data_IF_177625040877
#
_entry.id   IF_177625040877
#
_cell.length_a   1.000
_cell.length_b   1.000
_cell.length_c   1.000
_cell.angle_alpha   90.00
_cell.angle_beta   90.00
_cell.angle_gamma   90.00
#
_symmetry.space_group_name_H-M   'P 1'
#
loop_
_entity.id
_entity.type
_entity.pdbx_description
1 polymer ?
#
# COMPACT_ATOMS: atom_id res chain seq x y z
N UNK A 1 -8.34 -8.71 9.08
CA UNK A 1 -9.28 -8.40 9.60
C UNK A 1 -9.22 -6.42 8.52
N UNK A 2 -7.91 -5.92 8.51
CA UNK A 2 -8.05 -4.58 8.09
C UNK A 2 -8.19 -4.76 6.66
N UNK A 3 -7.13 -5.98 5.89
CA UNK A 3 -7.92 -5.79 4.30
C UNK A 3 -9.13 -5.85 4.49
N UNK A 4 -10.17 -6.66 4.90
CA UNK A 4 -11.49 -6.79 4.56
C UNK A 4 -12.25 -5.35 5.01
N UNK A 5 -11.98 -5.09 6.10
CA UNK A 5 -12.97 -3.66 6.52
C UNK A 5 -13.05 -2.47 5.44
N UNK A 6 -11.98 -2.58 4.38
CA UNK A 6 -11.46 -1.87 3.30
C UNK A 6 -12.72 -1.75 2.37
N UNK A 7 -13.82 -3.02 2.36
CA UNK A 7 -14.72 -3.41 1.93
C UNK A 7 -15.02 -4.05 0.60
N UNK A 8 -13.72 -5.12 0.39
CA UNK A 8 -13.75 -5.87 -0.98
C UNK A 8 -14.88 -6.55 -1.23
N UNK A 9 -15.93 -6.67 -2.35
CA UNK A 9 -16.51 -7.83 -2.53
C UNK A 9 -15.80 -9.26 -2.26
N UNK A 10 -16.61 -9.89 -1.29
CA UNK A 10 -16.57 -11.53 -1.28
C UNK A 10 -16.34 -12.43 -2.26
N UNK A 11 -17.40 -12.05 -3.35
CA UNK A 11 -17.79 -12.95 -4.21
C UNK A 11 -16.64 -12.54 -5.27
N UNK A 12 -15.44 -11.75 -5.22
CA UNK A 12 -14.42 -11.35 -6.29
C UNK A 12 -13.30 -11.51 -5.51
N UNK A 13 -13.14 -11.03 -4.34
CA UNK A 13 -11.85 -11.59 -3.47
C UNK A 13 -11.37 -12.79 -2.71
N UNK A 14 -10.29 -13.35 -3.28
CA UNK A 14 -10.29 -13.86 -2.02
C UNK A 14 -8.40 -13.87 -1.68
N UNK A 15 -8.30 -13.90 -0.39
CA UNK A 15 -7.27 -13.74 0.43
C UNK A 15 -6.79 -15.09 0.97
N UNK A 16 -5.50 -15.05 0.88
CA UNK A 16 -4.86 -16.28 1.14
C UNK A 16 -3.02 -16.15 2.02
N UNK A 17 -3.29 -17.01 2.97
CA UNK A 17 -2.17 -17.08 3.64
C UNK A 17 -0.93 -17.87 2.59
N UNK A 18 0.27 -17.33 2.49
CA UNK A 18 1.07 -18.42 1.23
C UNK A 18 1.38 -19.74 2.21
N UNK A 19 1.49 -19.92 3.64
CA UNK A 19 1.59 -21.15 4.20
C UNK A 19 0.33 -21.95 3.79
N UNK A 20 -0.52 -21.41 4.07
CA UNK A 20 -1.79 -22.66 3.62
C UNK A 20 -2.13 -22.85 2.22
N UNK A 21 -1.45 -21.88 1.35
CA UNK A 21 -2.02 -22.12 -0.20
C UNK A 21 -0.60 -22.52 -0.62
N UNK A 22 0.16 -23.02 0.35
CA UNK A 22 1.63 -23.60 -0.20
C UNK A 22 1.62 -25.12 -0.98
N UNK A 23 0.61 -25.82 -0.85
CA UNK A 23 0.34 -27.36 -1.77
C UNK A 23 0.30 -26.80 -3.18
N UNK A 24 -0.39 -25.57 -3.25
CA UNK A 24 -1.12 -25.71 -5.03
C UNK A 24 -0.52 -24.36 -5.41
N UNK A 25 0.42 -23.82 -5.01
CA UNK A 25 1.32 -22.66 -5.50
C UNK A 25 2.86 -23.03 -5.97
N UNK A 26 2.86 -24.34 -4.68
CA UNK A 26 4.39 -24.69 -4.98
C UNK A 26 4.61 -25.66 -6.03
N UNK A 27 4.15 -25.92 -6.76
CA UNK A 27 4.20 -26.56 -8.64
C UNK A 27 4.77 -25.10 -9.43
N UNK A 28 3.96 -24.18 -9.15
CA UNK A 28 4.36 -23.00 -9.94
C UNK A 28 6.09 -22.34 -9.30
N UNK A 29 5.90 -22.47 -8.12
CA UNK A 29 6.84 -21.95 -7.50
C UNK A 29 8.07 -22.39 -7.99
N UNK A 30 8.39 -23.93 -8.22
CA UNK A 30 9.31 -25.10 -8.46
C UNK A 30 9.40 -24.30 -10.05
N UNK A 31 8.69 -24.12 -10.69
CA UNK A 31 8.88 -23.99 -12.08
C UNK A 31 9.78 -22.50 -12.41
N UNK A 32 9.36 -21.47 -11.42
CA UNK A 32 9.85 -20.20 -11.50
C UNK A 32 11.41 -20.24 -10.87
N UNK A 33 11.21 -20.88 -9.58
CA UNK A 33 12.65 -21.30 -9.03
C UNK A 33 13.85 -22.31 -9.92
N UNK A 34 13.42 -22.75 -11.09
CA UNK A 34 13.84 -23.86 -12.17
C UNK A 34 14.38 -22.69 -13.33
N UNK A 35 14.07 -21.16 -13.24
CA UNK A 35 14.65 -20.48 -13.96
C UNK A 35 15.14 -19.14 -13.65
N UNK A 36 15.00 -19.09 -12.61
CA UNK A 36 16.36 -18.05 -11.88
C UNK A 36 17.44 -18.71 -11.26
N UNK A 37 18.42 -17.97 -11.30
CA UNK A 37 19.44 -17.76 -10.91
C UNK A 37 19.66 -17.23 -9.53
N UNK A 38 20.25 -17.91 -8.33
CA UNK A 38 20.69 -16.98 -7.61
C UNK A 38 21.34 -15.95 -7.65
N UNK A 39 22.25 -15.97 -8.84
CA UNK A 39 23.22 -14.54 -9.29
C UNK A 39 22.18 -13.46 -9.27
N UNK A 40 21.10 -13.53 -10.01
CA UNK A 40 20.18 -12.81 -10.75
C UNK A 40 19.31 -12.20 -9.56
N UNK A 41 18.72 -12.84 -8.57
CA UNK A 41 18.06 -12.76 -7.59
C UNK A 41 18.78 -11.87 -6.56
N UNK A 42 20.00 -12.25 -6.06
CA UNK A 42 21.10 -11.45 -5.49
C UNK A 42 20.95 -10.09 -5.99
N UNK A 43 21.46 -10.41 -7.43
CA UNK A 43 21.41 -9.12 -7.76
C UNK A 43 19.72 -7.80 -7.71
N UNK A 44 19.33 -8.27 -8.11
CA UNK A 44 17.35 -7.55 -7.65
C UNK A 44 17.55 -6.89 -6.38
N UNK A 45 17.53 -8.24 -5.39
CA UNK A 45 17.07 -8.03 -4.41
C UNK A 45 18.48 -7.13 -2.93
N UNK A 46 19.77 -7.31 -3.55
CA UNK A 46 20.51 -6.99 -2.83
C UNK A 46 21.03 -8.36 -1.98
N UNK A 47 20.73 -9.38 -2.07
CA UNK A 47 21.10 -10.38 -1.31
C UNK A 47 22.79 -10.43 -1.14
N UNK A 48 23.06 -11.30 0.03
CA UNK A 48 24.28 -11.65 0.59
C UNK A 48 24.63 -12.91 0.43
N UNK A 49 25.87 -13.59 0.93
CA UNK A 49 26.09 -15.18 0.76
C UNK A 49 25.67 -15.34 2.25
N UNK A 50 25.22 -14.34 3.35
CA UNK A 50 24.94 -14.39 4.37
C UNK A 50 23.35 -14.88 5.02
N UNK A 51 22.87 -14.47 3.92
CA UNK A 51 21.09 -14.25 3.53
C UNK A 51 20.93 -15.97 3.95
N UNK A 52 19.70 -16.02 4.39
CA UNK A 52 18.88 -17.68 4.48
C UNK A 52 18.52 -18.33 2.97
N UNK A 53 18.36 -19.36 2.77
CA UNK A 53 18.07 -19.98 1.65
C UNK A 53 16.61 -19.89 1.39
N UNK A 54 16.07 -19.57 2.89
CA UNK A 54 14.40 -19.14 2.23
C UNK A 54 14.56 -17.26 2.04
N UNK A 55 15.39 -16.63 2.38
CA UNK A 55 15.69 -14.90 1.36
C UNK A 55 15.40 -15.17 -0.39
N UNK A 56 15.95 -16.01 -0.09
CA UNK A 56 16.83 -16.49 -1.60
C UNK A 56 15.71 -17.11 -2.88
N UNK A 57 14.79 -17.72 -1.64
CA UNK A 57 14.00 -18.60 -2.48
C UNK A 57 12.62 -18.20 -2.72
N UNK A 58 12.63 -17.27 -1.26
CA UNK A 58 11.07 -16.11 -1.64
C UNK A 58 10.96 -15.27 -3.03
N UNK A 59 11.40 -14.72 -3.81
CA UNK A 59 11.14 -14.45 -4.70
C UNK A 59 10.08 -15.12 -5.70
N UNK A 60 10.45 -16.61 -5.92
CA UNK A 60 9.64 -17.41 -6.47
C UNK A 60 8.48 -17.19 -6.13
N UNK A 61 8.15 -17.13 -4.60
CA UNK A 61 6.68 -17.57 -3.93
C UNK A 61 5.98 -16.13 -4.40
N UNK A 62 6.94 -14.68 -4.63
CA UNK A 62 6.02 -13.59 -4.50
C UNK A 62 5.33 -13.29 -5.74
N UNK A 63 6.26 -13.63 -6.69
CA UNK A 63 6.25 -14.41 -8.42
C UNK A 63 4.83 -15.04 -9.15
N UNK A 64 4.58 -16.19 -7.95
CA UNK A 64 3.70 -17.24 -8.37
C UNK A 64 2.75 -16.86 -8.71
N UNK A 65 1.64 -15.56 -7.88
CA UNK A 65 0.61 -15.54 -7.79
C UNK A 65 0.26 -14.62 -8.69
N UNK A 66 1.57 -14.16 -9.51
CA UNK A 66 1.01 -13.26 -11.10
C UNK A 66 0.81 -14.11 -12.29
N UNK A 67 0.75 -15.20 -11.65
CA UNK A 67 0.14 -16.17 -12.91
C UNK A 67 -1.01 -17.15 -12.30
N UNK A 68 -1.91 -16.69 -13.45
CA UNK A 68 -3.07 -17.85 -13.20
C UNK A 68 -2.78 -19.21 -13.13
N UNK A 69 -2.18 -19.80 -13.39
CA UNK A 69 -2.10 -21.00 -13.33
C UNK A 69 -1.38 -21.22 -12.04
N UNK A 70 -1.15 -20.67 -11.47
CA UNK A 70 -0.58 -20.86 -9.82
C UNK A 70 -2.01 -21.01 -8.80
N UNK A 71 -3.20 -20.67 -9.11
CA UNK A 71 -4.39 -20.80 -8.53
C UNK A 71 -5.12 -21.95 -8.51
N UNK A 72 -5.63 -22.74 -8.19
CA UNK A 72 -6.46 -24.07 -8.56
C UNK A 72 -7.74 -23.49 -9.19
N UNK A 73 -7.89 -24.78 -10.01
CA UNK A 73 -9.53 -24.25 -11.17
C UNK A 73 -10.44 -23.93 -10.49
N UNK A 74 -10.72 -24.58 -9.29
CA UNK A 74 -11.90 -24.16 -8.63
C UNK A 74 -11.57 -22.31 -8.30
N UNK A 75 -10.61 -21.82 -8.33
CA UNK A 75 -10.76 -20.37 -7.66
C UNK A 75 -11.27 -19.84 -9.60
N UNK A 76 -10.53 -20.15 -10.77
CA UNK A 76 -10.84 -19.59 -11.63
C UNK A 76 -11.35 -20.48 -12.64
N UNK A 77 -12.22 -21.32 -12.52
CA UNK A 77 -12.92 -21.92 -13.04
C UNK A 77 -12.70 -22.13 -15.03
N UNK A 78 -12.56 -20.90 -15.33
CA UNK A 78 -12.47 -20.28 -17.19
C UNK A 78 -11.07 -20.02 -17.04
N UNK A 79 -10.03 -20.97 -16.38
CA UNK A 79 -8.72 -20.49 -16.16
C UNK A 79 -7.89 -21.23 -17.93
N UNK A 80 -7.73 -20.64 -18.84
CA UNK A 80 -7.55 -20.80 -19.76
C UNK A 80 -6.24 -20.47 -20.40
N UNK A 81 -5.27 -20.41 -18.94
CA UNK A 81 -3.95 -20.16 -19.20
C UNK A 81 -3.79 -18.48 -20.06
N UNK A 82 -4.90 -17.73 -20.58
CA UNK A 82 -4.33 -16.49 -20.70
C UNK A 82 -5.06 -15.36 -19.81
N UNK A 83 -5.48 -15.80 -18.69
CA UNK A 83 -5.85 -14.33 -18.13
C UNK A 83 -4.72 -13.39 -17.47
N UNK A 84 -5.04 -12.18 -17.73
CA UNK A 84 -4.05 -11.56 -17.73
C UNK A 84 -4.22 -11.08 -15.92
N UNK A 85 -2.59 -10.63 -15.49
CA UNK A 85 -2.79 -9.87 -13.82
C UNK A 85 -2.30 -8.60 -14.21
N UNK A 86 -3.25 -7.59 -13.28
CA UNK A 86 -3.51 -6.74 -13.00
C UNK A 86 -2.31 -6.52 -11.33
N UNK A 87 -1.23 -5.90 -11.09
CA UNK A 87 -0.42 -5.99 -9.66
C UNK A 87 -0.12 -4.26 -9.11
N UNK A 88 -1.37 -3.81 -8.29
CA UNK A 88 -1.46 -2.05 -8.08
C UNK A 88 -0.33 -2.69 -6.64
N UNK A 89 0.97 -1.66 -6.77
CA UNK A 89 1.57 -1.91 -6.03
C UNK A 89 2.40 -0.72 -5.96
N UNK A 90 3.30 -0.41 -4.83
CA UNK A 90 4.44 0.94 -4.44
C UNK A 90 5.81 0.04 -4.83
N UNK A 91 6.59 1.14 -5.52
CA UNK A 91 7.66 1.23 -6.42
C UNK A 91 8.40 -0.30 -6.13
N UNK A 92 8.69 -0.40 -4.43
CA UNK A 92 9.12 -1.43 -3.89
C UNK A 92 9.03 -2.58 -4.34
N UNK A 93 8.01 -3.31 -4.77
CA UNK A 93 7.74 -4.24 -4.91
C UNK A 93 8.05 -4.91 -6.56
N UNK A 94 8.45 -3.75 -7.43
CA UNK A 94 9.02 -3.89 -8.93
C UNK A 94 10.13 -4.55 -8.97
N UNK A 95 10.57 -4.98 -8.15
CA UNK A 95 12.01 -5.34 -7.92
C UNK A 95 11.31 -7.17 -8.36
N UNK A 96 10.51 -7.95 -7.21
CA UNK A 96 9.70 -9.17 -7.85
C UNK A 96 9.01 -8.85 -9.03
N UNK A 97 8.16 -7.82 -9.54
CA UNK A 97 7.69 -8.33 -10.57
C UNK A 97 7.95 -7.85 -12.21
N UNK A 98 9.43 -7.20 -11.86
CA UNK A 98 10.48 -7.41 -13.32
C UNK A 98 11.03 -8.80 -13.57
N UNK A 99 11.25 -9.64 -11.89
CA UNK A 99 11.76 -11.03 -12.37
C UNK A 99 10.08 -11.57 -13.05
N UNK A 100 8.92 -11.82 -12.74
CA UNK A 100 7.96 -12.28 -12.78
C UNK A 100 7.69 -12.14 -14.43
N UNK A 101 8.06 -10.68 -14.83
CA UNK A 101 7.64 -10.43 -16.32
C UNK A 101 8.31 -11.23 -16.97
N UNK A 102 10.30 -11.42 -16.67
CA UNK A 102 11.17 -12.03 -17.56
C UNK A 102 10.85 -13.33 -17.91
N UNK A 103 10.12 -13.93 -16.81
CA UNK A 103 10.01 -15.12 -16.51
C UNK A 103 8.44 -15.33 -17.44
N UNK A 104 7.73 -14.62 -17.41
CA UNK A 104 6.58 -14.94 -18.04
C UNK A 104 6.42 -15.65 -19.81
N UNK A 105 7.43 -15.43 -20.64
CA UNK A 105 7.43 -15.98 -21.77
C UNK A 105 7.81 -17.41 -21.74
N UNK A 106 8.48 -17.88 -20.63
CA UNK A 106 9.31 -18.94 -20.84
C UNK A 106 7.79 -20.28 -20.06
N UNK A 107 7.22 -19.50 -19.23
CA UNK A 107 6.06 -20.06 -18.61
C UNK A 107 4.97 -20.00 -19.53
N UNK A 108 5.00 -19.55 -20.59
CA UNK A 108 3.80 -19.57 -21.57
C UNK A 108 2.56 -19.18 -20.80
N UNK A 109 2.83 -17.95 -20.37
CA UNK A 109 2.03 -16.82 -19.40
C UNK A 109 1.95 -15.14 -19.98
N UNK A 110 1.18 -14.89 -20.07
CA UNK A 110 1.01 -13.14 -20.13
C UNK A 110 2.23 -12.72 -19.23
N UNK A 111 2.66 -11.29 -19.25
CA UNK A 111 3.57 -10.56 -18.68
C UNK A 111 2.25 -9.66 -17.64
N UNK A 112 2.70 -10.10 -16.32
CA UNK A 112 1.98 -9.11 -14.92
C UNK A 112 2.09 -7.86 -15.50
N UNK A 113 1.05 -7.14 -15.36
CA UNK A 113 0.58 -5.46 -15.63
C UNK A 113 0.80 -4.90 -14.07
N UNK A 114 1.71 -3.53 -14.04
CA UNK A 114 1.81 -3.14 -12.84
C UNK A 114 1.35 -1.93 -12.74
N UNK A 115 0.48 -1.37 -11.93
CA UNK A 115 0.18 -0.08 -11.46
C UNK A 115 1.04 0.63 -10.67
N UNK A 116 2.02 1.37 -10.38
CA UNK A 116 2.84 1.80 -9.36
C UNK A 116 2.18 3.51 -8.52
N UNK A 117 2.28 3.36 -7.38
CA UNK A 117 1.56 4.08 -6.36
C UNK A 117 3.15 4.64 -5.74
N UNK A 118 3.05 6.24 -5.51
CA UNK A 118 4.18 6.67 -5.02
C UNK A 118 4.21 6.10 -3.48
N UNK A 119 4.81 6.57 -2.65
CA UNK A 119 4.67 6.21 -0.84
C UNK A 119 4.48 7.10 -0.35
N UNK A 120 3.48 6.92 0.48
CA UNK A 120 3.17 7.89 1.59
C UNK A 120 4.46 8.77 2.16
N UNK A 121 4.38 9.66 1.70
CA UNK A 121 5.66 10.26 2.78
C UNK A 121 5.49 10.05 4.59
N UNK A 122 6.72 10.54 5.51
CA UNK A 122 6.64 10.08 6.90
C UNK A 122 6.21 11.69 7.24
N UNK A 123 5.37 11.85 8.33
CA UNK A 123 5.09 12.90 8.85
C UNK A 123 6.27 14.10 9.49
N UNK A 124 7.47 13.79 9.45
CA UNK A 124 8.86 14.14 9.62
C UNK A 124 8.87 15.04 8.12
N UNK A 125 8.30 14.69 7.47
CA UNK A 125 9.15 15.11 5.88
C UNK A 125 8.67 14.27 4.61
N UNK A 126 8.63 15.24 3.26
CA UNK A 126 8.59 14.15 2.15
C UNK A 126 9.34 13.58 1.46
N UNK A 127 10.81 13.32 2.09
CA UNK A 127 11.56 13.06 1.78
C UNK A 127 11.86 11.41 2.05
N UNK A 128 11.27 11.41 3.09
CA UNK A 128 11.49 9.96 4.30
C UNK A 128 9.65 9.63 3.95
N UNK A 129 10.06 7.92 3.86
CA UNK A 129 8.89 7.03 3.42
C UNK A 129 8.29 6.86 4.96
N UNK A 130 6.94 6.57 5.02
CA UNK A 130 6.49 5.96 6.64
C UNK A 130 6.73 4.80 6.36
N UNK A 131 6.96 4.44 8.03
CA UNK A 131 7.27 2.99 8.45
C UNK A 131 6.80 2.90 9.24
N UNK A 132 6.00 1.01 9.57
CA UNK A 132 5.41 1.14 10.75
C UNK A 132 6.26 0.66 11.96
N UNK A 133 7.70 0.70 11.70
CA UNK A 133 8.60 0.52 12.77
C UNK A 133 8.64 1.72 13.54
N UNK A 134 8.33 2.67 13.13
CA UNK A 134 8.59 4.27 13.80
C UNK A 134 7.05 4.52 13.94
N UNK A 135 6.40 4.53 14.74
CA UNK A 135 5.15 4.95 15.69
C UNK A 135 4.56 6.28 15.72
N UNK A 136 5.83 7.21 15.26
CA UNK A 136 5.76 9.00 14.88
C UNK A 136 5.92 9.21 13.60
N UNK A 137 5.74 7.75 12.58
CA UNK A 137 6.08 8.49 11.30
C UNK A 137 5.16 8.83 10.25
N UNK A 138 3.48 7.93 11.09
CA UNK A 138 2.62 7.91 9.98
C UNK A 138 1.36 8.22 10.70
N UNK A 139 0.19 8.41 10.52
CA UNK A 139 -0.78 7.89 10.99
C UNK A 139 -1.24 6.31 10.92
N UNK A 140 -1.57 5.74 11.96
CA UNK A 140 -1.74 4.48 12.28
C UNK A 140 -3.56 4.11 12.21
N UNK A 141 -4.24 3.34 11.41
CA UNK A 141 -5.14 2.47 11.25
C UNK A 141 -6.07 2.70 12.66
N UNK A 142 -5.26 2.11 13.88
CA UNK A 142 -5.73 2.19 15.24
C UNK A 142 -5.24 3.42 15.91
N UNK A 143 -4.98 4.50 15.60
CA UNK A 143 -4.60 5.78 16.03
C UNK A 143 -5.62 6.40 16.47
N UNK A 144 -5.94 6.97 18.02
CA UNK A 144 -6.83 7.70 18.92
C UNK A 144 -7.16 8.61 18.33
N UNK A 145 -7.85 9.41 18.66
CA UNK A 145 -7.89 11.31 18.20
C UNK A 145 -7.23 11.90 18.77
N UNK A 146 -6.78 11.31 20.16
CA UNK A 146 -5.64 12.18 20.80
C UNK A 146 -4.22 11.86 20.08
N UNK A 147 -3.94 10.74 19.66
CA UNK A 147 -2.71 10.67 18.89
C UNK A 147 -2.77 10.62 17.79
N UNK A 148 -3.92 10.76 16.73
CA UNK A 148 -4.08 11.74 15.39
C UNK A 148 -3.62 12.98 15.45
N UNK A 149 -3.86 14.13 16.71
CA UNK A 149 -4.15 15.18 16.69
C UNK A 149 -2.62 16.14 17.36
N UNK A 150 -2.23 14.88 18.28
CA UNK A 150 -0.58 14.77 18.42
C UNK A 150 0.45 14.38 17.50
N UNK A 151 0.37 13.57 16.49
CA UNK A 151 0.98 13.52 15.13
C UNK A 151 0.98 14.61 14.35
N UNK A 152 -0.03 15.14 14.33
CA UNK A 152 -0.52 16.69 13.29
C UNK A 152 -0.06 17.25 13.77
N UNK A 153 -0.19 17.54 15.11
CA UNK A 153 0.29 19.19 15.85
C UNK A 153 1.84 19.21 15.96
N UNK A 154 2.18 17.93 16.36
CA UNK A 154 3.59 18.29 16.85
C UNK A 154 4.75 17.61 16.19
N UNK A 155 4.15 16.77 15.10
CA UNK A 155 5.82 15.83 14.19
C UNK A 155 4.84 15.62 12.78
N UNK A 156 3.84 16.79 12.20
CA UNK A 156 3.64 17.06 10.95
C UNK A 156 4.88 18.01 10.66
N UNK A 157 5.64 17.99 9.78
CA UNK A 157 6.32 19.12 9.43
C UNK A 157 5.18 20.11 8.84
N UNK A 158 5.69 21.41 9.25
CA UNK A 158 5.06 22.26 8.30
C UNK A 158 5.29 22.97 7.40
N UNK A 159 4.80 23.41 6.09
CA UNK A 159 5.48 24.62 4.66
C UNK A 159 5.09 25.97 5.39
N UNK A 160 4.13 25.95 6.35
CA UNK A 160 4.05 27.40 6.53
C UNK A 160 4.88 27.92 7.40
N UNK A 161 5.15 29.61 7.62
CA UNK A 161 5.91 30.66 8.37
C UNK A 161 5.83 30.46 9.69
N UNK A 162 7.04 30.77 10.14
CA UNK A 162 7.05 30.67 11.78
C UNK A 162 6.11 31.67 12.63
N UNK A 163 5.56 32.53 12.06
CA UNK A 163 4.68 33.62 12.29
C UNK A 163 3.41 34.06 12.04
N UNK A 164 2.32 34.72 12.43
CA UNK A 164 1.13 35.08 11.19
C UNK A 164 1.39 35.78 10.39
N UNK A 165 2.02 36.60 11.06
CA UNK A 165 2.55 38.28 10.08
C UNK A 165 3.43 37.58 8.78
N UNK A 166 4.61 36.76 8.76
CA UNK A 166 4.90 36.00 7.50
C UNK A 166 4.29 35.48 6.91
N UNK A 167 3.33 34.26 7.75
CA UNK A 167 2.38 33.54 6.76
C UNK A 167 1.53 34.16 5.95
N UNK A 168 0.75 35.37 6.50
CA UNK A 168 0.04 35.82 5.87
C UNK A 168 0.83 37.08 4.61
N UNK A 169 2.02 37.07 4.21
CA UNK A 169 2.88 38.07 3.24
C UNK A 169 3.38 37.31 2.39
N UNK A 170 4.55 35.63 3.03
CA UNK A 170 4.67 34.85 2.08
C UNK A 170 4.08 33.59 1.88
N UNK A 171 2.73 32.70 2.42
CA UNK A 171 2.40 31.63 2.46
C UNK A 171 3.26 30.95 3.06
N UNK A 172 2.55 29.28 2.23
CA UNK A 172 3.36 28.17 2.59
C UNK A 172 3.95 27.45 1.84
N UNK A 173 4.86 27.02 1.82
CA UNK A 173 5.30 26.09 0.77
C UNK A 173 4.53 24.56 1.06
N UNK A 174 3.82 24.68 0.07
CA UNK A 174 2.58 22.78 -0.08
C UNK A 174 3.77 21.69 -0.22
N UNK A 175 4.51 21.89 -1.18
CA UNK A 175 5.56 20.75 -1.18
C UNK A 175 5.96 20.29 0.03
N UNK A 176 6.26 20.74 1.42
CA UNK A 176 6.84 20.72 2.11
C UNK A 176 6.00 20.53 3.29
N UNK A 177 4.48 20.69 3.52
CA UNK A 177 3.44 21.12 4.47
C UNK A 177 2.84 19.44 4.20
N UNK A 178 3.25 18.76 5.64
CA UNK A 178 2.95 17.21 5.59
C UNK A 178 1.03 17.17 6.16
N UNK A 179 0.50 18.03 6.51
CA UNK A 179 -1.11 17.83 6.96
C UNK A 179 -1.48 18.26 5.89
N UNK A 180 -1.17 19.18 4.83
CA UNK A 180 -1.65 19.83 3.33
C UNK A 180 -1.12 18.05 2.51
N UNK A 181 -0.60 18.22 2.59
CA UNK A 181 0.36 16.61 1.73
C UNK A 181 -1.10 14.69 2.41
N UNK A 182 -1.06 14.90 3.00
CA UNK A 182 -1.78 13.97 3.43
C UNK A 182 -2.99 13.95 3.40
N UNK A 183 -3.94 15.36 3.62
CA UNK A 183 -5.34 15.79 3.43
C UNK A 183 -5.26 15.43 1.31
N UNK A 184 -4.38 15.90 0.87
CA UNK A 184 -4.33 15.40 -0.84
C UNK A 184 -4.34 14.52 -1.41
N UNK A 185 -3.76 13.70 -0.57
CA UNK A 185 -3.63 11.93 -0.54
C UNK A 185 -4.65 11.68 -0.49
N UNK A 186 -5.50 11.45 0.73
CA UNK A 186 -6.57 10.59 0.76
C UNK A 186 -7.86 11.40 0.96
N UNK A 187 -7.98 12.76 0.64
CA UNK A 187 -9.20 13.24 1.06
C UNK A 187 -9.76 13.17 -0.24
N UNK A 188 -11.26 13.04 -0.39
CA UNK A 188 -11.86 12.50 -1.82
C UNK A 188 -12.25 13.94 -2.91
N UNK A 189 -12.23 14.90 -2.24
CA UNK A 189 -12.82 16.31 -3.27
C UNK A 189 -11.65 17.08 -4.06
N UNK A 190 -11.17 16.85 -4.56
CA UNK A 190 -9.95 17.61 -5.09
C UNK A 190 -10.62 19.20 -5.37
N UNK A 191 -11.55 19.19 -5.63
CA UNK A 191 -12.13 20.45 -5.85
C UNK A 191 -11.39 21.82 -4.28
N UNK A 192 -12.12 20.64 -3.11
CA UNK A 192 -11.61 21.78 -1.96
C UNK A 192 -9.92 21.74 -1.71
N UNK A 193 -9.92 20.37 -1.94
CA UNK A 193 -8.11 20.22 -1.95
C UNK A 193 -7.52 21.27 -2.52
N UNK A 194 -7.84 21.71 -4.24
CA UNK A 194 -7.29 23.04 -4.41
C UNK A 194 -7.28 24.36 -3.73
N UNK A 195 -8.47 24.65 -3.12
CA UNK A 195 -9.20 25.72 -2.42
C UNK A 195 -8.02 26.03 -1.36
N UNK A 196 -8.13 24.40 -0.55
CA UNK A 196 -7.62 24.55 0.46
C UNK A 196 -5.65 25.10 0.57
N UNK A 197 -4.86 24.33 -0.72
CA UNK A 197 -3.59 24.59 -0.95
C UNK A 197 -3.38 26.12 -1.39
N UNK A 198 -4.41 26.74 -2.43
CA UNK A 198 -4.67 28.05 -3.08
C UNK A 198 -4.54 28.91 -1.83
N UNK A 199 -5.51 28.91 -0.65
CA UNK A 199 -5.34 29.94 0.05
C UNK A 199 -4.64 29.59 1.00
N UNK A 200 -3.79 28.20 1.58
CA UNK A 200 -2.67 28.18 2.61
C UNK A 200 -1.27 28.87 1.53
N UNK A 201 -1.08 28.75 -0.24
CA UNK A 201 -0.35 28.90 -0.36
C UNK A 201 -0.02 30.57 -0.85
N UNK A 202 -1.33 30.78 -0.42
CA UNK A 202 -1.22 32.63 -0.40
C UNK A 202 -1.45 33.45 1.01
N UNK A 203 -1.40 32.88 2.23
CA UNK A 203 -1.35 33.00 3.27
C UNK A 203 -2.81 33.26 3.77
N UNK A 204 -3.61 32.89 3.11
CA UNK A 204 -5.08 32.84 3.48
C UNK A 204 -5.34 32.47 4.86
N UNK A 205 -5.31 30.81 4.76
CA UNK A 205 -5.02 30.32 5.87
C UNK A 205 -3.68 29.82 6.54
N UNK A 206 -3.94 29.58 7.88
CA UNK A 206 -2.47 29.63 8.91
C UNK A 206 -2.10 28.38 9.20
N UNK A 207 -1.47 27.19 9.42
CA UNK A 207 -0.40 26.42 9.53
C UNK A 207 -1.67 25.46 10.20
N UNK A 208 -1.95 26.06 11.29
CA UNK A 208 -3.05 25.49 12.72
C UNK A 208 -4.17 25.42 11.46
N UNK A 209 -4.67 26.11 10.89
CA UNK A 209 -6.39 25.95 10.24
C UNK A 209 -5.71 24.99 9.22
N UNK A 210 -4.85 24.39 8.59
CA UNK A 210 -5.27 23.36 7.52
C UNK A 210 -4.90 22.21 8.43
N UNK A 211 -3.91 22.20 10.01
CA UNK A 211 -3.45 20.78 10.77
C UNK A 211 -5.12 20.64 11.63
N UNK A 212 -6.11 21.66 11.79
CA UNK A 212 -7.52 21.06 12.15
C UNK A 212 -8.46 20.38 11.41
N UNK A 213 -7.99 20.85 9.65
CA UNK A 213 -9.02 20.09 9.01
C UNK A 213 -8.41 18.40 8.35
N UNK A 214 -7.35 18.12 8.49
CA UNK A 214 -6.52 16.90 8.61
C UNK A 214 -6.67 16.28 10.05
N UNK A 215 -7.34 16.76 11.38
CA UNK A 215 -7.12 16.05 12.26
C UNK A 215 -8.68 15.79 12.31
N UNK A 216 -9.89 16.65 12.01
CA UNK A 216 -10.89 16.40 11.45
C UNK A 216 -11.27 15.19 10.27
N UNK A 217 -10.72 15.54 9.12
CA UNK A 217 -10.83 14.52 8.04
C UNK A 217 -10.63 12.97 8.61
N UNK A 218 -9.14 12.71 9.23
CA UNK A 218 -8.79 11.95 9.47
C UNK A 218 -9.21 10.92 10.39
N UNK A 219 -9.71 12.13 11.79
CA UNK A 219 -10.90 11.09 13.01
C UNK A 219 -11.93 10.53 12.43
N UNK A 220 -12.95 11.24 11.06
CA UNK A 220 -13.82 10.85 10.55
C UNK A 220 -13.14 9.31 9.65
N UNK A 221 -12.44 9.48 8.81
CA UNK A 221 -12.01 8.26 8.16
C UNK A 221 -11.51 7.25 8.76
N UNK A 222 -10.63 7.38 10.10
CA UNK A 222 -10.36 5.92 11.37
C UNK A 222 -11.52 5.81 12.13
N UNK A 223 -12.44 6.70 12.73
CA UNK A 223 -13.64 6.13 13.16
C UNK A 223 -14.33 5.44 12.35
N UNK A 224 -14.66 5.14 10.86
CA UNK A 224 -15.46 4.88 9.84
C UNK A 224 -14.97 3.97 9.95
N UNK A 225 -13.81 3.32 9.54
CA UNK A 225 -12.68 1.98 9.13
C UNK A 225 -12.54 1.61 10.71
N UNK A 226 -12.26 2.32 11.76
CA UNK A 226 -12.04 1.25 12.82
C UNK A 226 -13.96 0.37 13.43
N UNK A 227 -14.83 0.68 12.94
CA UNK A 227 -16.34 0.68 12.97
C UNK A 227 -16.22 -0.70 11.94
N UNK A 228 -16.02 -0.63 10.82
CA UNK A 228 -16.56 -1.88 9.59
C UNK A 228 -15.39 -2.66 10.03
N UNK A 229 -14.18 -2.79 10.71
CA UNK A 229 -13.25 -3.41 11.45
C UNK A 229 -13.55 -4.15 12.36
N UNK A 230 -14.37 -3.45 13.24
CA UNK A 230 -15.09 -4.36 14.17
C UNK A 230 -16.44 -4.88 13.85
N UNK A 231 -16.96 -5.16 12.65
CA UNK A 231 -17.79 -6.12 12.24
C UNK A 231 -16.73 -7.15 11.66
N UNK A 232 -15.72 -7.03 11.33
CA UNK A 232 -15.25 -8.22 10.41
C UNK A 232 -14.88 -9.69 11.53
N UNK A 233 -15.73 -10.28 11.99
CA UNK A 233 -15.73 -11.42 12.24
C UNK A 233 -14.24 -12.20 11.81
N UNK A 234 -14.25 -13.87 12.69
CA UNK A 234 -13.52 -14.57 12.21
C UNK A 234 -14.01 -15.39 11.02
N UNK A 235 -15.30 -15.48 10.77
CA UNK A 235 -16.28 -16.32 10.10
C UNK A 235 -16.06 -15.59 8.56
N UNK A 236 -15.82 -14.09 8.74
CA UNK A 236 -15.75 -13.37 7.44
C UNK A 236 -14.27 -13.86 7.22
N UNK A 237 -13.51 -13.77 7.84
CA UNK A 237 -11.95 -14.06 7.70
C UNK A 237 -11.62 -14.99 7.07
N UNK A 238 -12.50 -16.39 7.41
CA UNK A 238 -12.56 -17.55 6.61
C UNK A 238 -12.75 -17.80 5.76
N UNK A 239 -14.22 -17.31 5.80
CA UNK A 239 -14.91 -16.90 4.23
C UNK A 239 -14.21 -16.24 3.02
N UNK A 240 -13.52 -15.29 3.27
CA UNK A 240 -12.52 -14.92 2.00
C UNK A 240 -11.32 -15.68 2.13
N UNK A 241 -10.73 -16.20 2.83
CA UNK A 241 -9.96 -17.29 2.60
C UNK A 241 -10.25 -18.60 2.76
N UNK A 242 -11.76 -18.82 2.30
CA UNK A 242 -12.13 -20.11 2.18
C UNK A 242 -11.97 -20.17 0.27
N UNK A 243 -11.85 -21.53 -0.17
CA UNK A 243 -11.25 -21.41 -1.62
C UNK A 243 -12.71 -22.04 -1.97
N UNK A 244 -13.01 -21.09 -3.09
CA UNK A 244 -14.13 -20.93 -3.82
C UNK A 244 -13.98 -20.20 -5.27
N UNK A 245 -15.33 -20.88 -6.23
CA UNK A 245 -15.44 -20.21 -6.66
C UNK A 245 -14.98 -18.50 -7.03
N UNK A 246 -15.09 -17.71 -8.04
CA UNK A 246 -14.22 -15.99 -7.70
C UNK A 246 -15.30 -15.74 -8.99
N UNK A 247 -15.92 -14.81 -9.64
CA UNK A 247 -16.39 -14.21 -10.56
C UNK A 247 -17.76 -15.12 -11.25
#
# INVERSE_FOLDING_TARGET
>A
KDIIALGFDRNLTYIFRNTDAIQWLYPSILKIQKHLTFSQVAATLGLTRSDSVGKAAFPALQAAPAFCTSFPQKLFPTNNHQLSCLVPCAIDQDPFFRLARDLAPRLGSPKPVLLHTRFLPALQGPSTKASSSEGSSAIFLDDSPKEIKRKFNRLALSGGQDTAELQRTYGADLSRDMAYQYLRYFHPNDTWISTVGEMYAKGDLLTGEVKIFAIKYFNELLASFQQERKKVSDRDVAEFMALRSIG
#
